data_IF_210588425287
#
_entry.id   IF_210588425287
#
_cell.length_a   1.000
_cell.length_b   1.000
_cell.length_c   1.000
_cell.angle_alpha   90.00
_cell.angle_beta   90.00
_cell.angle_gamma   90.00
#
_symmetry.space_group_name_H-M   'P 1'
#
loop_
_entity.id
_entity.type
_entity.pdbx_description
1 polymer ?
#
# COMPACT_ATOMS: atom_id res chain seq x y z
N UNK A 1 -19.76 71.91 25.20
CA UNK A 1 -19.49 70.80 25.45
C UNK A 1 -20.00 69.69 24.14
N UNK A 2 -19.23 69.83 23.31
CA UNK A 2 -19.26 69.04 21.96
C UNK A 2 -18.93 67.15 21.99
N UNK A 3 -19.94 66.51 21.61
CA UNK A 3 -20.02 65.04 22.01
C UNK A 3 -19.66 64.87 20.58
N UNK A 4 -18.86 64.26 20.76
CA UNK A 4 -18.09 63.53 19.18
C UNK A 4 -18.20 62.18 19.23
N UNK A 5 -19.32 62.04 17.83
CA UNK A 5 -19.76 60.63 17.58
C UNK A 5 -19.10 59.71 17.09
N UNK A 6 -18.85 58.49 17.50
CA UNK A 6 -17.33 57.41 16.47
C UNK A 6 -18.42 56.95 15.79
N UNK A 7 -17.59 56.81 14.62
CA UNK A 7 -17.83 56.16 13.65
C UNK A 7 -17.49 55.23 13.23
N UNK A 8 -18.61 54.06 13.50
CA UNK A 8 -18.28 52.70 12.91
C UNK A 8 -17.56 52.36 11.85
N UNK A 9 -16.68 51.80 11.44
CA UNK A 9 -16.38 50.94 10.17
C UNK A 9 -17.03 50.22 9.35
N UNK A 10 -17.71 50.63 8.04
CA UNK A 10 -18.26 49.65 7.24
C UNK A 10 -17.79 48.56 7.18
N UNK A 11 -18.31 47.60 7.20
CA UNK A 11 -18.28 46.02 7.32
C UNK A 11 -18.16 45.89 5.56
N UNK A 12 -16.85 45.95 5.05
CA UNK A 12 -16.86 44.93 3.95
C UNK A 12 -17.27 43.94 3.50
N UNK A 13 -18.05 43.53 2.78
CA UNK A 13 -18.55 42.38 2.23
C UNK A 13 -17.67 41.78 1.81
N UNK A 14 -16.87 40.73 2.31
CA UNK A 14 -16.33 39.33 1.96
C UNK A 14 -17.34 38.90 0.88
N UNK A 15 -16.83 39.32 -0.44
CA UNK A 15 -17.28 38.32 -2.06
C UNK A 15 -16.64 36.86 -1.08
N UNK A 16 -17.33 35.79 -0.79
CA UNK A 16 -16.44 34.17 -0.59
C UNK A 16 -17.33 34.01 -2.17
N UNK A 17 -15.64 34.39 -2.63
CA UNK A 17 -16.20 33.41 -3.98
C UNK A 17 -16.29 31.79 -3.96
N UNK A 18 -17.18 31.22 -4.19
CA UNK A 18 -18.17 29.87 -4.05
C UNK A 18 -17.37 29.65 -5.23
N UNK A 19 -16.06 29.00 -4.95
CA UNK A 19 -15.72 28.04 -6.48
C UNK A 19 -16.74 27.10 -6.87
N UNK A 20 -17.01 27.70 -8.18
CA UNK A 20 -17.96 26.53 -8.58
C UNK A 20 -17.84 25.30 -8.75
N UNK A 21 -18.56 24.00 -8.57
CA UNK A 21 -18.21 22.47 -8.39
C UNK A 21 -17.48 22.13 -9.48
N UNK A 22 -16.46 21.86 -9.38
CA UNK A 22 -15.37 20.98 -10.60
C UNK A 22 -16.19 20.35 -11.12
N UNK A 23 -16.23 20.09 -12.21
CA UNK A 23 -16.85 18.72 -12.87
C UNK A 23 -16.16 17.45 -11.92
N UNK A 24 -17.28 16.39 -12.10
CA UNK A 24 -17.24 15.19 -11.52
C UNK A 24 -15.78 14.50 -11.92
N UNK A 25 -14.55 14.09 -11.20
CA UNK A 25 -13.54 13.45 -11.85
C UNK A 25 -14.31 11.90 -12.65
N UNK A 26 -13.65 11.64 -13.60
CA UNK A 26 -13.87 10.19 -14.15
C UNK A 26 -12.82 9.49 -13.85
N UNK A 27 -13.37 7.80 -13.77
CA UNK A 27 -12.77 6.87 -13.55
C UNK A 27 -11.44 6.75 -14.06
N UNK A 28 -11.11 7.41 -15.85
CA UNK A 28 -10.49 6.95 -16.44
C UNK A 28 -9.34 8.08 -16.11
N UNK A 29 -9.64 9.62 -15.72
CA UNK A 29 -8.42 10.78 -15.05
C UNK A 29 -7.95 10.49 -14.00
N UNK A 30 -8.66 9.43 -13.15
CA UNK A 30 -8.35 9.45 -11.99
C UNK A 30 -6.94 8.63 -11.91
N UNK A 31 -7.18 7.20 -12.93
CA UNK A 31 -6.61 5.89 -13.08
C UNK A 31 -5.10 6.76 -13.32
N UNK A 32 -5.30 7.25 -14.58
CA UNK A 32 -4.59 8.15 -15.24
C UNK A 32 -3.28 8.96 -14.33
N UNK A 33 -4.21 9.51 -13.36
CA UNK A 33 -3.16 10.11 -12.50
C UNK A 33 -2.63 9.47 -11.60
N UNK A 34 -3.03 8.24 -10.43
CA UNK A 34 -2.52 7.64 -9.77
C UNK A 34 -1.34 6.60 -10.62
N UNK A 35 -1.40 6.50 -11.93
CA UNK A 35 -0.48 5.69 -12.69
C UNK A 35 0.71 6.33 -12.57
N UNK A 36 0.93 7.54 -12.48
CA UNK A 36 2.30 8.35 -12.31
C UNK A 36 3.28 8.32 -11.43
N UNK A 37 2.35 7.83 -10.41
CA UNK A 37 3.25 7.19 -8.89
C UNK A 37 3.94 5.72 -8.91
N UNK A 38 5.32 5.89 -9.26
CA UNK A 38 5.46 4.73 -9.32
C UNK A 38 5.41 4.19 -8.00
N UNK A 39 5.56 2.49 -7.77
CA UNK A 39 5.38 2.17 -6.74
C UNK A 39 6.41 1.22 -6.95
N UNK A 40 6.47 0.20 -5.96
CA UNK A 40 7.63 -1.45 -5.30
C UNK A 40 5.50 -1.91 -5.81
N UNK A 41 6.10 -3.53 -5.98
CA UNK A 41 5.27 -4.53 -6.52
C UNK A 41 5.33 -5.59 -4.95
N UNK A 42 4.06 -5.89 -4.09
CA UNK A 42 4.19 -6.84 -2.92
C UNK A 42 3.66 -7.96 -3.58
N UNK A 43 3.66 -9.04 -2.87
CA UNK A 43 2.61 -10.10 -2.39
C UNK A 43 2.00 -10.41 -1.03
N UNK A 44 0.59 -9.97 -0.63
CA UNK A 44 0.20 -10.07 0.57
C UNK A 44 -0.11 -11.50 0.76
N UNK A 45 -0.20 -12.11 1.64
CA UNK A 45 -0.52 -13.49 1.87
C UNK A 45 -0.45 -13.90 3.59
N UNK A 46 -2.05 -14.69 3.67
CA UNK A 46 -2.37 -15.20 4.66
C UNK A 46 -2.84 -16.74 4.82
N UNK A 47 -3.10 -17.64 5.25
CA UNK A 47 -4.30 -18.65 6.08
C UNK A 47 -5.47 -18.49 6.04
N UNK A 48 -6.32 -19.70 5.31
CA UNK A 48 -7.43 -19.91 5.69
C UNK A 48 -7.47 -20.68 6.95
N UNK A 49 -9.37 -21.15 7.34
CA UNK A 49 -9.72 -21.61 8.50
C UNK A 49 -8.71 -23.15 8.75
N UNK A 50 -8.52 -23.99 7.18
CA UNK A 50 -7.94 -25.18 7.08
C UNK A 50 -6.56 -24.86 6.67
N UNK A 51 -5.71 -24.01 7.05
CA UNK A 51 -4.32 -23.61 7.00
C UNK A 51 -3.75 -24.27 5.35
N UNK A 52 -4.74 -23.62 4.54
CA UNK A 52 -4.65 -23.07 2.94
C UNK A 52 -3.82 -22.06 2.87
N UNK A 53 -2.46 -21.75 2.03
CA UNK A 53 -2.52 -20.39 1.78
C UNK A 53 -3.24 -19.83 1.02
N UNK A 54 -3.07 -18.48 1.28
CA UNK A 54 -3.71 -17.45 0.27
C UNK A 54 -3.43 -16.07 -0.49
N UNK A 55 -2.66 -15.93 -1.19
CA UNK A 55 -2.04 -14.52 -1.45
C UNK A 55 -2.30 -13.52 -2.63
N UNK A 56 -2.54 -12.34 -2.88
CA UNK A 56 -2.66 -11.42 -4.05
C UNK A 56 -1.38 -10.42 -4.29
N UNK A 57 -1.59 -10.23 -5.66
CA UNK A 57 -0.61 -8.94 -5.93
C UNK A 57 -1.38 -7.50 -5.32
N UNK A 58 -0.44 -6.68 -4.84
CA UNK A 58 -0.79 -5.50 -4.37
C UNK A 58 0.56 -4.95 -4.54
N UNK A 59 0.16 -3.32 -5.00
CA UNK A 59 0.94 -2.40 -5.08
C UNK A 59 0.89 -0.89 -3.74
N UNK A 60 -0.33 -1.26 -2.85
CA UNK A 60 -0.90 -0.28 -2.13
C UNK A 60 -0.25 -0.16 -0.74
N UNK A 61 0.80 -1.23 -0.83
CA UNK A 61 1.74 -1.58 0.60
C UNK A 61 2.41 -0.04 0.89
N UNK A 62 2.33 0.60 1.90
CA UNK A 62 2.43 1.75 2.49
C UNK A 62 3.23 1.38 4.32
N UNK A 63 4.19 1.75 4.60
CA UNK A 63 5.16 2.11 5.91
C UNK A 63 3.94 3.26 6.82
N UNK A 64 3.37 3.13 7.86
CA UNK A 64 2.55 3.99 8.53
C UNK A 64 3.26 4.71 9.80
N UNK A 65 4.00 3.97 10.63
CA UNK A 65 4.65 4.39 12.12
C UNK A 65 5.63 3.18 12.10
N UNK A 66 6.53 3.79 13.35
CA UNK A 66 7.70 3.44 13.65
C UNK A 66 7.59 2.76 14.83
N UNK A 67 6.55 3.61 15.88
CA UNK A 67 6.21 2.99 17.31
C UNK A 67 4.62 3.27 17.46
N UNK A 68 4.06 2.23 17.18
CA UNK A 68 4.35 1.14 16.90
C UNK A 68 4.90 1.10 15.55
N UNK A 69 5.61 0.02 15.02
CA UNK A 69 5.62 -0.19 13.77
C UNK A 69 4.56 -0.95 13.21
N UNK A 70 4.19 -0.14 12.43
CA UNK A 70 2.90 0.09 11.16
C UNK A 70 2.49 0.27 10.05
N UNK A 71 2.19 -1.29 9.26
CA UNK A 71 1.87 -1.08 7.54
C UNK A 71 0.46 -0.71 7.26
N UNK A 72 0.10 -0.74 5.89
CA UNK A 72 -1.13 -0.71 5.39
C UNK A 72 -0.99 -1.46 4.35
N UNK A 73 -2.06 -2.09 4.14
CA UNK A 73 -2.03 -2.09 2.01
C UNK A 73 -3.75 -2.46 1.88
N UNK A 74 -3.96 -2.10 0.94
CA UNK A 74 -5.80 -2.30 0.38
C UNK A 74 -6.14 -2.36 -0.47
N UNK A 75 -7.18 -3.35 -0.58
CA UNK A 75 -7.88 -4.61 -0.71
C UNK A 75 -9.26 -4.61 -1.66
N UNK A 76 -9.98 -4.70 -2.91
CA UNK A 76 -10.47 -4.20 -3.39
C UNK A 76 -11.80 -5.51 -2.23
N UNK A 77 -13.55 -4.46 -2.35
CA UNK A 77 -13.78 -5.56 -1.48
C UNK A 77 -14.66 -6.45 -2.04
N UNK A 78 -14.60 -6.40 -3.67
CA UNK A 78 -15.02 -7.35 -4.48
C UNK A 78 -14.17 -8.81 -4.46
N UNK A 79 -12.82 -8.52 -4.55
CA UNK A 79 -11.88 -9.41 -4.15
C UNK A 79 -12.28 -10.67 -3.07
N UNK A 80 -12.34 -11.98 -3.87
CA UNK A 80 -12.65 -13.30 -3.40
C UNK A 80 -12.16 -13.91 -1.88
N UNK A 81 -10.66 -13.13 -2.09
CA UNK A 81 -9.92 -13.51 -0.96
C UNK A 81 -9.38 -12.53 0.35
N UNK A 82 -10.20 -11.97 0.00
CA UNK A 82 -10.53 -10.40 1.11
C UNK A 82 -11.04 -11.36 2.23
N UNK A 83 -12.38 -11.89 2.44
CA UNK A 83 -12.25 -12.59 3.16
C UNK A 83 -11.78 -13.32 4.40
N UNK A 84 -10.50 -14.28 3.77
CA UNK A 84 -9.36 -14.78 4.32
C UNK A 84 -8.35 -13.82 5.36
N UNK A 85 -8.65 -12.96 4.76
CA UNK A 85 -7.47 -11.67 5.43
C UNK A 85 -8.01 -11.18 6.56
N UNK A 86 -9.50 -10.30 6.24
CA UNK A 86 -10.67 -10.26 7.04
C UNK A 86 -10.35 -11.50 8.52
N UNK A 87 -10.52 -12.27 8.46
CA UNK A 87 -10.80 -13.22 9.52
C UNK A 87 -8.78 -14.52 9.86
N UNK A 88 -8.22 -14.00 9.42
CA UNK A 88 -7.02 -14.15 9.99
C UNK A 88 -5.99 -13.50 10.73
N UNK A 89 -5.56 -13.53 12.21
CA UNK A 89 -5.18 -12.38 12.74
C UNK A 89 -3.77 -12.32 12.69
N UNK A 90 -3.32 -12.82 11.44
CA UNK A 90 -1.82 -12.62 10.85
C UNK A 90 -1.99 -12.58 9.27
N UNK A 91 -1.22 -11.55 8.61
CA UNK A 91 -0.82 -11.93 7.23
C UNK A 91 0.55 -11.71 6.98
N UNK A 92 1.27 -11.67 6.04
CA UNK A 92 2.52 -11.54 5.47
C UNK A 92 2.82 -10.55 4.32
N UNK A 93 3.35 -9.48 4.33
CA UNK A 93 3.80 -8.69 2.82
C UNK A 93 5.37 -9.28 2.39
N UNK A 94 5.30 -9.24 1.31
CA UNK A 94 6.71 -10.27 0.42
C UNK A 94 6.66 -8.90 -0.60
N UNK A 95 7.73 -8.29 -0.46
CA UNK A 95 8.58 -7.38 -1.90
C UNK A 95 8.91 -8.40 -2.77
N UNK A 96 8.38 -8.07 -4.01
CA UNK A 96 9.12 -8.82 -4.90
C UNK A 96 10.56 -7.88 -5.34
N UNK A 97 11.69 -8.84 -5.66
CA UNK A 97 12.69 -8.47 -6.53
C UNK A 97 12.19 -8.54 -7.90
N UNK A 98 13.25 -7.79 -9.02
CA UNK A 98 12.69 -7.47 -10.35
C UNK A 98 12.70 -8.76 -11.47
N UNK A 99 13.32 -9.77 -10.97
CA UNK A 99 13.40 -11.49 -11.64
C UNK A 99 11.43 -12.06 -10.85
N UNK A 100 11.16 -11.12 -10.76
CA UNK A 100 10.02 -12.21 -10.00
C UNK A 100 8.56 -11.65 -10.72
N UNK A 101 8.72 -10.89 -11.59
CA UNK A 101 7.32 -10.25 -12.84
C UNK A 101 6.34 -11.86 -12.49
N UNK A 102 6.54 -12.37 -13.32
CA UNK A 102 5.99 -13.51 -13.22
C UNK A 102 5.45 -14.22 -12.26
N UNK A 103 5.66 -14.15 -10.95
CA UNK A 103 4.89 -14.80 -9.95
C UNK A 103 3.93 -13.35 -9.50
N UNK A 104 4.29 -12.14 -9.62
CA UNK A 104 3.50 -10.73 -9.57
C UNK A 104 2.41 -11.20 -10.33
N UNK A 105 2.44 -11.30 -11.87
CA UNK A 105 1.12 -11.91 -12.84
C UNK A 105 0.36 -13.19 -12.10
N UNK A 106 0.82 -14.12 -12.28
CA UNK A 106 0.10 -15.30 -11.29
C UNK A 106 -0.60 -15.03 -9.85
N UNK A 107 0.05 -13.96 -9.06
CA UNK A 107 -0.50 -13.78 -7.81
C UNK A 107 -1.93 -12.46 -8.05
N UNK A 108 -2.08 -11.78 -9.48
CA UNK A 108 -2.62 -10.73 -9.69
C UNK A 108 -3.90 -11.97 -10.79
N UNK A 109 -3.57 -13.02 -11.30
CA UNK A 109 -4.91 -13.88 -11.52
C UNK A 109 -5.57 -13.88 -11.29
N UNK A 110 -7.16 -14.28 -11.49
CA UNK A 110 -8.40 -15.13 -10.86
C UNK A 110 -7.77 -16.57 -10.67
N UNK A 111 -7.30 -17.47 -9.86
CA UNK A 111 -6.37 -18.49 -10.08
C UNK A 111 -6.73 -19.05 -8.66
N UNK A 112 -8.03 -20.28 -8.35
CA UNK A 112 -7.64 -21.00 -7.01
C UNK A 112 -6.00 -21.30 -6.62
N UNK A 113 -5.56 -21.54 -7.32
CA UNK A 113 -4.36 -22.32 -7.21
C UNK A 113 -2.75 -21.57 -7.46
N UNK A 114 -2.92 -20.41 -6.97
CA UNK A 114 -1.32 -19.48 -7.21
C UNK A 114 -0.42 -20.38 -6.39
N UNK A 115 -0.15 -20.91 -5.29
CA UNK A 115 0.66 -21.41 -4.63
C UNK A 115 1.29 -23.00 -5.08
N UNK A 116 0.58 -23.44 -5.76
CA UNK A 116 1.06 -24.30 -7.00
C UNK A 116 2.75 -24.24 -7.61
N UNK A 117 2.98 -25.08 -7.29
CA UNK A 117 4.89 -25.14 -7.97
C UNK A 117 5.84 -23.25 -7.55
N UNK A 118 5.21 -22.84 -6.01
CA UNK A 118 5.60 -21.43 -6.05
C UNK A 118 6.58 -21.82 -4.56
N UNK A 119 7.70 -21.30 -4.57
CA UNK A 119 8.63 -21.73 -3.54
C UNK A 119 8.60 -20.44 -2.23
N UNK A 120 7.85 -21.56 -1.16
CA UNK A 120 7.86 -20.60 0.16
C UNK A 120 7.86 -21.32 1.03
N UNK A 121 8.22 -20.77 2.40
CA UNK A 121 8.19 -21.87 3.68
C UNK A 121 7.51 -21.08 5.16
N UNK A 122 6.75 -21.27 5.97
CA UNK A 122 5.93 -20.59 6.68
C UNK A 122 7.29 -19.89 7.43
N UNK A 123 6.44 -18.36 7.58
CA UNK A 123 7.47 -17.65 8.90
C UNK A 123 7.23 -18.07 9.96
N UNK A 124 7.66 -17.44 11.19
CA UNK A 124 7.48 -17.67 12.93
C UNK A 124 6.04 -17.44 13.11
N UNK A 125 5.30 -16.44 12.43
CA UNK A 125 3.82 -16.23 12.70
C UNK A 125 3.17 -17.53 11.97
N UNK A 126 3.41 -18.54 11.24
CA UNK A 126 2.84 -19.22 10.40
C UNK A 126 2.26 -19.07 9.04
N UNK A 127 2.54 -17.58 8.67
CA UNK A 127 2.15 -17.29 7.20
C UNK A 127 2.96 -17.54 6.38
N UNK A 128 2.26 -17.73 5.12
CA UNK A 128 3.28 -18.03 4.21
C UNK A 128 4.51 -16.86 3.70
N UNK A 129 5.91 -17.30 3.76
CA UNK A 129 6.72 -16.41 3.00
C UNK A 129 7.40 -16.92 2.07
N UNK A 130 7.36 -15.61 0.56
CA UNK A 130 7.66 -16.94 -0.55
C UNK A 130 9.44 -16.23 -0.74
N UNK A 131 9.73 -17.10 -1.20
CA UNK A 131 11.31 -17.22 -1.54
C UNK A 131 11.87 -16.41 -2.61
N UNK A 132 13.29 -15.98 -2.93
CA UNK A 132 13.61 -14.62 -3.20
C UNK A 132 13.34 -13.36 -3.35
N UNK A 133 12.24 -13.11 -2.24
CA UNK A 133 12.09 -11.54 -2.72
C UNK A 133 13.05 -10.60 -1.63
N UNK A 134 12.75 -9.70 -1.87
CA UNK A 134 13.51 -8.34 -0.87
C UNK A 134 13.60 -8.22 0.53
N UNK A 135 11.98 -8.42 0.71
CA UNK A 135 11.87 -8.09 2.01
C UNK A 135 10.83 -8.86 2.60
N UNK A 136 10.46 -9.47 3.38
CA UNK A 136 9.34 -10.06 4.65
C UNK A 136 8.85 -8.89 5.92
N UNK A 137 7.63 -8.86 5.75
CA UNK A 137 7.13 -8.39 6.96
C UNK A 137 6.04 -9.31 7.42
N UNK A 138 6.42 -10.00 9.05
CA UNK A 138 4.85 -10.37 9.23
C UNK A 138 4.34 -10.27 10.16
N UNK A 139 2.82 -9.49 9.61
CA UNK A 139 1.85 -8.54 10.54
C UNK A 139 1.02 -9.61 11.21
N UNK A 140 0.79 -9.13 12.56
CA UNK A 140 -0.43 -9.14 13.21
C UNK A 140 -1.60 -8.27 12.86
N UNK A 141 -2.82 -9.03 12.44
CA UNK A 141 -3.59 -8.05 12.00
C UNK A 141 -4.43 -6.52 13.83
N UNK A 142 -4.30 -5.51 12.96
CA UNK A 142 -4.29 -4.60 13.98
C UNK A 142 -5.94 -4.43 13.94
N UNK A 143 -6.18 -3.85 12.49
CA UNK A 143 -7.35 -3.26 12.34
C UNK A 143 -7.74 -3.44 11.23
N UNK A 144 -9.17 -2.86 10.33
CA UNK A 144 -9.53 -3.07 9.15
C UNK A 144 -10.51 -2.14 8.81
N UNK A 145 -10.29 -1.20 7.45
CA UNK A 145 -11.42 -0.23 7.70
C UNK A 145 -11.91 -0.05 6.25
N UNK A 146 -13.09 -0.21 6.23
CA UNK A 146 -13.77 -0.02 4.74
C UNK A 146 -13.90 1.71 4.30
N UNK A 147 -13.30 1.80 3.12
CA UNK A 147 -13.08 2.93 2.49
C UNK A 147 -13.45 2.32 1.25
N UNK A 148 -14.69 3.63 0.82
CA UNK A 148 -15.12 3.69 -0.51
C UNK A 148 -15.28 1.98 -0.83
N UNK A 149 -14.33 1.60 -2.07
CA UNK A 149 -14.68 0.35 -2.87
C UNK A 149 -13.22 -0.45 -2.49
N UNK A 150 -12.36 0.02 -1.38
CA UNK A 150 -11.09 -0.85 -0.76
C UNK A 150 -11.68 -0.94 1.15
N UNK A 151 -11.01 -2.75 1.27
CA UNK A 151 -10.74 -2.07 2.82
C UNK A 151 -9.49 -2.26 2.70
N UNK A 152 -8.19 -1.07 4.21
CA UNK A 152 -7.35 -1.03 4.34
C UNK A 152 -7.27 -1.92 5.26
N UNK A 153 -6.14 -2.92 5.34
CA UNK A 153 -5.98 -4.00 6.37
C UNK A 153 -4.76 -3.44 7.00
N UNK A 154 -4.66 -2.41 8.47
CA UNK A 154 -3.41 -1.77 8.86
C UNK A 154 -2.99 -3.58 9.57
N UNK A 155 -1.53 -3.25 9.51
CA UNK A 155 -0.95 -4.80 10.33
C UNK A 155 0.36 -4.10 11.28
N UNK A 156 0.69 -4.61 12.44
CA UNK A 156 1.74 -4.15 13.40
C UNK A 156 3.08 -5.37 13.02
N UNK A 157 4.19 -4.79 12.16
CA UNK A 157 4.98 -5.77 12.29
C UNK A 157 5.64 -6.25 13.69
N UNK A 158 6.02 -7.27 13.12
CA UNK A 158 6.16 -8.39 14.33
C UNK A 158 7.72 -9.46 14.21
N UNK A 159 7.52 -9.16 12.78
CA UNK A 159 9.29 -9.54 12.35
C UNK A 159 9.11 -9.07 10.90
N UNK A 160 10.54 -8.31 10.41
CA UNK A 160 10.75 -8.04 9.23
C UNK A 160 12.32 -8.69 8.56
N UNK A 161 12.71 -8.99 7.72
CA UNK A 161 13.62 -9.38 7.03
C UNK A 161 13.73 -8.70 5.27
N UNK A 162 14.91 -8.77 5.09
CA UNK A 162 15.46 -8.19 4.10
C UNK A 162 16.70 -8.20 3.60
N UNK A 163 16.85 -8.78 2.19
CA UNK A 163 18.11 -9.02 0.71
C UNK A 163 18.18 -8.13 0.50
N UNK A 164 19.39 -8.39 -0.09
CA UNK A 164 20.31 -7.38 -1.25
C UNK A 164 19.55 -7.69 -2.66
N UNK A 165 19.47 -6.60 -3.21
CA UNK A 165 18.62 -7.13 -4.38
C UNK A 165 18.09 -5.49 -5.21
N UNK A 166 17.41 -5.66 -6.33
CA UNK A 166 16.70 -4.52 -6.98
C UNK A 166 15.47 -5.13 -7.05
N UNK A 167 14.51 -3.85 -7.13
CA UNK A 167 13.36 -4.43 -6.80
C UNK A 167 12.46 -4.33 -8.26
N UNK A 168 11.39 -5.14 -8.56
CA UNK A 168 10.04 -4.77 -9.77
C UNK A 168 9.45 -3.56 -8.82
N UNK A 169 9.45 -2.89 -10.36
CA UNK A 169 8.80 -1.66 -10.47
C UNK A 169 7.56 -1.46 -11.12
N UNK A 170 6.40 -0.68 -10.67
CA UNK A 170 5.09 -0.88 -11.64
C UNK A 170 4.80 0.83 -11.50
N UNK A 171 5.00 1.31 -12.58
CA UNK A 171 4.94 2.35 -12.71
C UNK A 171 3.86 2.55 -14.82
N UNK A 172 3.25 3.91 -14.86
CA UNK A 172 2.21 3.59 -15.95
C UNK A 172 1.60 2.32 -16.31
N UNK A 173 1.19 1.49 -15.26
CA UNK A 173 0.37 0.46 -16.14
C UNK A 173 1.13 -0.63 -16.27
N UNK A 174 3.10 -0.38 -16.27
CA UNK A 174 3.88 -1.78 -16.79
C UNK A 174 4.92 -1.93 -15.91
N UNK A 175 4.94 -3.20 -15.61
CA UNK A 175 6.39 -3.04 -14.77
C UNK A 175 7.64 -2.56 -15.21
N UNK A 176 8.82 -2.20 -14.61
CA UNK A 176 9.96 -1.26 -14.57
C UNK A 176 10.94 -1.81 -13.62
N UNK A 177 12.10 -2.00 -14.09
CA UNK A 177 13.38 -2.22 -13.06
C UNK A 177 14.06 -0.83 -12.52
N UNK A 178 14.69 -0.55 -11.82
CA UNK A 178 15.96 0.48 -11.51
C UNK A 178 16.56 0.77 -12.75
N UNK A 179 17.18 1.79 -13.46
CA UNK A 179 18.33 2.39 -14.35
C UNK A 179 19.47 1.46 -13.63
N UNK A 180 20.47 1.30 -14.07
CA UNK A 180 21.79 1.59 -13.73
C UNK A 180 22.53 2.27 -12.91
N UNK A 181 22.07 3.79 -13.38
CA UNK A 181 22.78 4.77 -12.34
C UNK A 181 22.32 5.48 -11.47
N UNK A 182 23.24 4.93 -10.36
CA UNK A 182 22.80 5.36 -8.97
C UNK A 182 22.98 6.86 -8.76
N UNK A 183 21.83 7.59 -8.87
CA UNK A 183 22.08 8.95 -8.62
C UNK A 183 22.57 8.92 -6.50
N UNK A 184 23.91 9.59 -6.64
CA UNK A 184 24.59 9.98 -5.32
C UNK A 184 23.37 10.47 -4.19
N UNK A 185 23.00 9.55 -3.40
CA UNK A 185 21.91 9.63 -2.45
C UNK A 185 22.36 11.32 -1.56
N UNK A 186 21.60 12.11 -1.27
CA UNK A 186 21.32 12.76 -0.26
C UNK A 186 22.27 12.48 0.89
N UNK A 187 23.33 12.97 1.63
CA UNK A 187 24.37 12.44 2.60
C UNK A 187 23.28 12.31 3.70
N UNK A 188 24.08 11.05 4.04
CA UNK A 188 23.74 10.63 5.86
C UNK A 188 23.66 11.77 6.44
N UNK A 189 22.31 12.14 6.64
CA UNK A 189 22.42 13.47 7.97
C UNK A 189 22.63 12.52 9.67
N UNK A 190 23.91 13.08 9.72
CA UNK A 190 24.14 12.29 11.24
C UNK A 190 23.22 12.93 12.40
N UNK A 191 22.24 12.61 12.47
CA UNK A 191 21.24 13.02 13.80
C UNK A 191 21.93 12.89 14.70
N UNK A 192 22.72 13.96 15.26
CA UNK A 192 23.07 14.70 16.71
C UNK A 192 22.22 14.77 17.54
#
# INVERSE_FOLDING_TARGET
>A
MSSKALRTPDARSESESVCAPAAPLSEAEFRAACSRFATGITIVTCLDAESRPHGMTVNSFTSVSLEPPLVLVSIDLRHAILGHFLACPWFAVNVLAENQESLSHRFSSVSANRFIDVDWHSGESGMPLLAGVLAHFECAAVQHIEIGDHAVLVGEVRRARSSEGRPLLYFNRSYRVLGSTERSGLGDRDDD
#
